data_IF_773077873697
#
_entry.id   IF_773077873697
#
_cell.length_a   1.000
_cell.length_b   1.000
_cell.length_c   1.000
_cell.angle_alpha   90.00
_cell.angle_beta   90.00
_cell.angle_gamma   90.00
#
_symmetry.space_group_name_H-M   'P 1'
#
loop_
_entity.id
_entity.type
_entity.pdbx_description
1 polymer ?
#
# COMPACT_ATOMS: atom_id res chain seq x y z
N UNK A 1 -10.70 -4.23 7.38
CA UNK A 1 -9.68 -2.83 6.42
C UNK A 1 -9.21 -3.61 4.90
N UNK A 2 -9.46 -2.68 4.25
CA UNK A 2 -9.12 -3.17 2.89
C UNK A 2 -7.39 -3.28 2.64
N UNK A 3 -7.32 -4.77 2.14
CA UNK A 3 -5.87 -4.91 1.97
C UNK A 3 -5.43 -4.52 0.82
N UNK A 4 -4.00 -4.78 0.36
CA UNK A 4 -3.27 -3.91 -0.58
C UNK A 4 -3.73 -4.70 -1.95
N UNK A 5 -4.12 -6.19 -2.01
CA UNK A 5 -4.07 -6.74 -3.04
C UNK A 5 -5.59 -6.31 -3.54
N UNK A 6 -6.51 -5.69 -2.40
CA UNK A 6 -8.02 -5.70 -2.93
C UNK A 6 -7.91 -4.18 -3.35
N UNK A 7 -6.89 -3.45 -3.00
CA UNK A 7 -6.96 -1.87 -3.38
C UNK A 7 -6.09 -1.90 -5.32
N UNK A 8 -4.84 -2.32 -4.69
CA UNK A 8 -3.56 -2.32 -6.14
C UNK A 8 -4.06 -3.47 -7.12
N UNK A 9 -5.00 -4.35 -6.70
CA UNK A 9 -4.97 -5.70 -7.76
C UNK A 9 -3.33 -6.40 -7.84
N UNK A 10 -2.81 -7.07 -8.65
CA UNK A 10 -2.01 -7.82 -9.01
C UNK A 10 -0.18 -6.98 -8.48
N UNK A 11 -0.47 -5.59 -8.73
CA UNK A 11 0.31 -4.46 -8.39
C UNK A 11 0.89 -4.80 -6.77
N UNK A 12 -0.24 -5.09 -6.06
CA UNK A 12 0.38 -5.52 -4.63
C UNK A 12 2.24 -6.40 -4.45
N UNK A 13 2.17 -6.95 -5.58
CA UNK A 13 3.37 -7.82 -5.45
C UNK A 13 4.63 -7.31 -5.35
N UNK A 14 4.37 -6.08 -6.14
CA UNK A 14 5.79 -4.94 -6.13
C UNK A 14 5.99 -4.33 -5.25
N UNK A 15 5.41 -4.07 -4.39
CA UNK A 15 5.61 -3.27 -2.68
C UNK A 15 6.42 -4.44 -2.21
N UNK A 16 6.73 -5.81 -2.83
CA UNK A 16 7.45 -6.50 -1.59
C UNK A 16 8.40 -6.51 -1.37
N UNK A 17 9.66 -5.82 -2.12
CA UNK A 17 11.21 -5.00 -2.00
C UNK A 17 10.82 -4.10 -0.78
N UNK A 18 9.37 -3.80 -0.52
CA UNK A 18 9.71 -2.53 0.54
C UNK A 18 8.92 -2.86 1.98
N UNK A 19 8.68 -4.55 2.36
CA UNK A 19 8.83 -5.26 3.40
C UNK A 19 6.91 -5.11 3.50
N UNK A 20 6.41 -5.30 2.42
CA UNK A 20 4.49 -5.29 2.29
C UNK A 20 4.09 -6.42 1.45
N UNK A 21 2.95 -7.38 2.22
CA UNK A 21 2.36 -8.16 2.22
C UNK A 21 1.38 -7.67 1.15
N UNK A 22 0.80 -8.47 0.10
CA UNK A 22 -0.29 -8.13 -0.37
C UNK A 22 -1.45 -8.53 0.02
N UNK A 23 -1.51 -9.03 1.27
CA UNK A 23 -2.70 -9.22 2.76
C UNK A 23 -2.77 -8.42 3.80
N UNK A 24 -1.27 -6.94 3.37
CA UNK A 24 -1.30 -6.29 4.26
C UNK A 24 -2.51 -5.22 4.38
N UNK A 25 -2.84 -4.68 5.30
CA UNK A 25 -3.68 -3.53 5.88
C UNK A 25 -3.19 -2.16 5.03
N UNK A 26 -3.79 -1.57 4.18
CA UNK A 26 -3.40 0.06 4.03
C UNK A 26 -2.91 0.68 4.44
N UNK A 27 -3.15 0.81 5.52
CA UNK A 27 -2.74 1.95 6.88
C UNK A 27 -1.87 1.21 7.20
N UNK A 28 -1.40 0.11 7.13
CA UNK A 28 -0.36 -0.79 7.65
C UNK A 28 1.32 -0.74 6.85
N UNK A 29 0.23 -0.56 5.26
CA UNK A 29 1.55 -0.56 4.00
C UNK A 29 1.82 0.74 4.47
N UNK A 30 1.20 1.62 4.19
CA UNK A 30 1.55 3.05 4.26
C UNK A 30 2.40 3.53 4.98
N UNK A 31 2.13 2.84 6.70
CA UNK A 31 2.88 3.12 7.85
C UNK A 31 4.52 2.51 7.48
N UNK A 32 4.72 1.40 6.43
CA UNK A 32 5.95 0.55 6.55
C UNK A 32 6.52 1.19 5.52
N UNK A 33 5.93 2.54 4.75
CA UNK A 33 6.43 2.82 3.15
C UNK A 33 6.79 4.39 3.51
N UNK A 34 6.55 5.32 4.74
CA UNK A 34 6.54 6.41 5.24
C UNK A 34 8.47 6.15 5.37
N UNK A 35 8.87 5.25 6.13
CA UNK A 35 10.17 4.87 6.43
C UNK A 35 10.88 4.95 4.96
N UNK A 36 10.89 4.03 4.29
CA UNK A 36 11.39 3.22 3.04
C UNK A 36 11.55 4.37 1.64
N UNK A 37 9.92 4.49 1.57
CA UNK A 37 9.22 4.81 0.37
C UNK A 37 8.32 6.18 0.29
N UNK A 38 8.85 7.54 0.71
CA UNK A 38 7.42 8.51 0.90
C UNK A 38 6.50 8.51 -0.06
N UNK A 39 6.81 8.38 -0.95
CA UNK A 39 6.44 8.97 -2.42
C UNK A 39 5.02 7.58 -2.81
N UNK A 40 5.54 6.48 -2.17
CA UNK A 40 4.60 5.67 -2.48
C UNK A 40 4.08 5.44 -1.30
N UNK A 41 4.08 5.72 -0.11
CA UNK A 41 3.13 5.83 1.03
C UNK A 41 1.98 7.13 0.44
N UNK A 42 2.67 8.09 -0.31
CA UNK A 42 1.34 8.93 -0.74
C UNK A 42 0.65 8.76 -1.79
N UNK A 43 0.94 7.79 -2.54
CA UNK A 43 0.62 7.11 -4.11
C UNK A 43 -0.25 6.26 -3.28
N UNK A 44 -0.65 5.55 -2.16
CA UNK A 44 -1.54 4.39 -1.94
C UNK A 44 -2.32 5.24 -0.70
N UNK A 45 -2.03 6.17 -0.22
CA UNK A 45 -3.40 7.25 0.68
C UNK A 45 -3.94 7.40 -0.70
N UNK A 46 -3.40 8.77 -1.51
CA UNK A 46 -4.07 9.02 -2.17
C UNK A 46 -5.08 8.18 -3.50
N UNK A 47 -4.72 7.05 -3.51
CA UNK A 47 -5.49 5.86 -4.27
C UNK A 47 -6.86 5.01 -3.66
N UNK A 48 -6.58 4.92 -1.98
CA UNK A 48 -7.29 4.46 -1.06
C UNK A 48 -8.32 5.35 -0.95
N UNK A 49 -8.14 6.85 -0.77
CA UNK A 49 -9.17 7.84 -0.64
C UNK A 49 -9.90 8.13 -1.91
N UNK A 50 -9.50 7.60 -3.19
CA UNK A 50 -9.83 7.90 -4.57
C UNK A 50 -11.08 6.53 -4.59
N UNK A 51 -11.53 5.80 -3.87
CA UNK A 51 -12.39 4.17 -4.21
C UNK A 51 -13.44 4.74 -3.19
N UNK A 52 -13.57 5.53 -2.20
CA UNK A 52 -13.98 5.37 -0.98
C UNK A 52 -15.12 6.84 -1.16
#
# INVERSE_FOLDING_TARGET
>A
MTSVLELLGPHAYGLWKYGIGPTDDVETAITKLRATAPHLAKFLSEVAQRRL
#
